data_IF_750483038827
#
_entry.id   IF_750483038827
#
_cell.length_a   1.000
_cell.length_b   1.000
_cell.length_c   1.000
_cell.angle_alpha   90.00
_cell.angle_beta   90.00
_cell.angle_gamma   90.00
#
_symmetry.space_group_name_H-M   'P 1'
#
loop_
_entity.id
_entity.type
_entity.pdbx_description
1 polymer ?
#
# COMPACT_ATOMS: atom_id res chain seq x y z
N UNK A 1 34.00 40.50 0.37
CA UNK A 1 34.51 40.17 1.81
C UNK A 1 34.47 38.77 1.90
N UNK A 2 35.48 38.54 2.47
CA UNK A 2 36.34 37.04 2.37
C UNK A 2 35.99 36.69 3.92
N UNK A 3 35.87 35.77 4.34
CA UNK A 3 36.77 35.38 5.53
C UNK A 3 36.07 33.60 5.43
N UNK A 4 36.78 32.89 5.72
CA UNK A 4 38.00 31.49 6.47
C UNK A 4 36.95 31.19 7.52
N UNK A 5 37.21 29.61 7.75
CA UNK A 5 38.29 29.22 8.16
C UNK A 5 37.79 28.60 9.69
N UNK A 6 37.70 27.20 9.41
CA UNK A 6 38.83 25.97 9.58
C UNK A 6 38.60 24.99 10.04
N UNK A 7 38.66 23.76 9.70
CA UNK A 7 39.53 22.60 10.01
C UNK A 7 39.78 22.12 11.22
N UNK A 8 39.69 20.89 12.22
CA UNK A 8 40.84 20.23 12.47
C UNK A 8 40.03 19.66 14.13
N UNK A 9 40.05 18.30 14.14
CA UNK A 9 41.00 17.50 14.50
C UNK A 9 40.79 15.73 14.74
N UNK A 10 41.31 14.94 14.38
CA UNK A 10 41.57 13.85 14.62
C UNK A 10 42.15 13.49 16.12
N UNK A 11 41.36 12.40 16.77
CA UNK A 11 42.41 11.90 17.83
C UNK A 11 42.18 10.41 17.89
N UNK A 12 42.99 10.08 17.41
CA UNK A 12 43.17 8.45 17.35
C UNK A 12 43.67 8.56 19.45
N UNK A 13 43.29 7.49 19.47
CA UNK A 13 43.95 6.61 20.50
C UNK A 13 43.75 4.97 20.86
N UNK A 14 44.57 4.40 20.36
CA UNK A 14 44.90 3.16 20.79
C UNK A 14 45.45 3.09 22.15
N UNK A 15 45.42 1.91 23.37
CA UNK A 15 45.84 1.22 23.69
C UNK A 15 44.97 -0.01 24.78
N UNK A 16 45.41 -1.32 23.94
CA UNK A 16 45.76 -2.40 25.19
C UNK A 16 45.06 -2.46 26.34
N UNK A 17 44.97 -3.69 26.38
CA UNK A 17 45.39 -4.47 28.08
C UNK A 17 44.63 -5.10 28.31
N UNK A 18 44.62 -6.81 28.28
CA UNK A 18 44.23 -7.21 29.59
C UNK A 18 43.65 -8.56 29.19
N UNK A 19 43.68 -9.84 28.91
CA UNK A 19 43.28 -10.95 29.67
C UNK A 19 42.51 -11.23 31.01
N UNK A 20 41.34 -11.88 30.96
CA UNK A 20 40.78 -12.17 32.15
C UNK A 20 40.12 -13.56 31.86
N UNK A 21 40.52 -14.56 32.40
CA UNK A 21 39.68 -16.07 31.95
C UNK A 21 38.65 -16.22 32.81
N UNK A 22 37.53 -16.31 32.22
CA UNK A 22 36.19 -16.24 33.28
C UNK A 22 35.30 -17.39 32.36
N UNK A 23 35.68 -19.07 32.99
CA UNK A 23 34.80 -20.05 32.86
C UNK A 23 33.36 -19.68 32.60
N UNK A 24 32.63 -19.32 31.56
CA UNK A 24 31.06 -19.42 31.89
C UNK A 24 30.21 -20.49 31.59
N UNK A 25 29.69 -20.99 32.39
CA UNK A 25 29.32 -22.21 32.13
C UNK A 25 27.91 -22.53 30.90
N UNK A 26 28.46 -23.19 29.91
CA UNK A 26 27.35 -23.65 28.81
C UNK A 26 25.68 -23.55 29.40
N UNK A 27 25.41 -22.57 29.27
CA UNK A 27 23.81 -22.73 29.29
C UNK A 27 23.61 -23.48 28.24
N UNK A 28 23.30 -24.77 28.14
CA UNK A 28 22.60 -25.94 27.07
C UNK A 28 20.83 -25.18 26.86
N UNK A 29 20.88 -24.47 26.09
CA UNK A 29 19.24 -23.83 25.94
C UNK A 29 18.79 -25.03 24.66
N UNK A 30 17.80 -26.06 25.31
CA UNK A 30 17.17 -26.65 24.49
C UNK A 30 16.78 -25.45 22.96
N UNK A 31 17.55 -26.33 21.65
CA UNK A 31 17.38 -25.70 20.81
C UNK A 31 15.63 -26.42 20.49
N UNK A 32 15.02 -25.42 20.77
CA UNK A 32 13.48 -25.54 20.32
C UNK A 32 13.50 -25.45 18.58
N UNK A 33 12.98 -26.30 17.89
CA UNK A 33 13.15 -26.80 17.12
C UNK A 33 12.19 -25.88 16.26
N UNK A 34 12.19 -24.53 15.92
CA UNK A 34 11.29 -23.46 15.35
C UNK A 34 11.54 -24.04 13.68
N UNK A 35 11.57 -25.30 13.47
CA UNK A 35 11.29 -25.48 12.07
C UNK A 35 9.65 -25.29 11.69
N UNK A 36 9.12 -23.98 11.72
CA UNK A 36 8.31 -23.24 11.80
C UNK A 36 8.54 -23.10 9.70
N UNK A 37 8.32 -24.09 8.84
CA UNK A 37 8.51 -24.21 7.55
C UNK A 37 7.49 -22.97 7.16
N UNK A 38 7.94 -21.89 6.34
CA UNK A 38 6.66 -20.86 6.32
C UNK A 38 5.93 -21.26 5.64
N UNK A 39 4.83 -21.08 6.03
CA UNK A 39 3.57 -21.34 5.49
C UNK A 39 3.31 -20.86 3.92
N UNK A 40 3.52 -22.09 2.95
CA UNK A 40 3.54 -21.54 1.80
C UNK A 40 2.35 -20.60 1.64
N UNK A 41 2.15 -19.55 1.08
CA UNK A 41 1.04 -18.76 1.13
C UNK A 41 0.95 -19.42 -0.65
N UNK A 42 -0.34 -19.99 -0.46
CA UNK A 42 -0.62 -20.91 -1.73
C UNK A 42 -1.51 -19.15 -2.42
N UNK A 43 -0.57 -18.81 -3.58
CA UNK A 43 -0.36 -17.51 -4.32
C UNK A 43 -0.91 -18.45 -5.54
N UNK A 44 -1.85 -18.91 -5.16
CA UNK A 44 -3.14 -19.07 -6.67
C UNK A 44 -3.40 -18.03 -7.18
N UNK A 45 -2.83 -17.83 -8.17
CA UNK A 45 -3.40 -16.51 -9.14
C UNK A 45 -4.68 -16.63 -9.38
N UNK A 46 -5.16 -15.77 -8.84
CA UNK A 46 -6.60 -15.79 -8.93
C UNK A 46 -6.57 -15.12 -10.23
N UNK A 47 -7.11 -16.22 -11.38
CA UNK A 47 -7.75 -15.80 -12.72
C UNK A 47 -7.97 -14.56 -12.75
N UNK A 48 -6.66 -14.10 -13.43
CA UNK A 48 -7.17 -12.52 -14.19
C UNK A 48 -8.71 -12.40 -14.61
N UNK A 49 -9.53 -11.18 -14.18
CA UNK A 49 -11.01 -11.47 -14.80
C UNK A 49 -10.73 -11.12 -15.96
N UNK A 50 -10.94 -11.98 -16.95
CA UNK A 50 -10.89 -11.54 -18.31
C UNK A 50 -12.51 -11.36 -18.44
N UNK A 51 -13.64 -11.02 -18.28
CA UNK A 51 -15.19 -10.52 -18.25
C UNK A 51 -15.12 -9.19 -18.16
N UNK A 52 -15.95 -8.25 -18.73
CA UNK A 52 -16.35 -7.08 -19.00
C UNK A 52 -16.51 -6.31 -18.11
N UNK A 53 -15.79 -6.73 -16.63
CA UNK A 53 -16.15 -6.57 -14.76
C UNK A 53 -16.70 -4.77 -14.78
N UNK A 54 -16.07 -3.89 -15.66
CA UNK A 54 -15.93 -2.74 -15.45
C UNK A 54 -17.47 -2.04 -15.95
N UNK A 55 -18.50 -2.87 -16.76
CA UNK A 55 -19.59 -2.73 -17.31
C UNK A 55 -20.84 -3.52 -15.52
N UNK A 56 -20.39 -3.31 -14.34
CA UNK A 56 -20.75 -2.62 -13.18
C UNK A 56 -20.84 -1.57 -13.34
N UNK A 57 -20.38 -0.77 -13.32
CA UNK A 57 -20.08 0.74 -13.00
C UNK A 57 -20.66 1.46 -13.71
N UNK A 58 -22.36 1.96 -13.58
CA UNK A 58 -23.11 2.85 -14.82
C UNK A 58 -22.14 3.76 -15.87
N UNK A 59 -21.22 4.34 -15.05
CA UNK A 59 -20.49 5.49 -15.44
C UNK A 59 -19.12 4.92 -17.22
N UNK A 60 -18.94 3.36 -16.97
CA UNK A 60 -18.37 2.81 -17.24
C UNK A 60 -19.02 1.54 -18.26
N UNK A 61 -20.67 1.26 -18.22
CA UNK A 61 -21.06 0.25 -18.54
C UNK A 61 -21.19 0.25 -20.20
N UNK A 62 -20.88 1.60 -21.00
CA UNK A 62 -20.84 1.80 -22.71
C UNK A 62 -19.65 1.11 -22.96
N UNK A 63 -18.55 1.74 -22.35
CA UNK A 63 -17.35 1.44 -22.92
C UNK A 63 -16.48 0.32 -23.36
N UNK A 64 -16.21 -0.25 -24.72
CA UNK A 64 -15.61 -0.99 -25.20
C UNK A 64 -14.34 -1.33 -24.13
N UNK A 65 -13.81 -2.49 -24.36
CA UNK A 65 -12.43 -3.19 -23.53
C UNK A 65 -11.33 -2.20 -23.87
N UNK A 66 -11.01 -1.84 -25.41
CA UNK A 66 -9.92 -1.10 -26.27
C UNK A 66 -9.92 0.37 -25.12
N UNK A 67 -11.66 0.65 -25.01
CA UNK A 67 -11.56 2.08 -24.27
C UNK A 67 -11.33 1.97 -23.26
N UNK A 68 -11.63 1.07 -22.34
CA UNK A 68 -11.76 1.08 -21.15
C UNK A 68 -10.44 0.39 -20.63
N UNK A 69 -9.26 0.04 -21.07
CA UNK A 69 -8.02 -0.35 -20.89
C UNK A 69 -6.88 0.53 -21.32
N UNK A 70 -7.21 1.20 -22.31
CA UNK A 70 -6.69 2.57 -22.83
C UNK A 70 -5.62 3.36 -21.41
N UNK A 71 -4.88 3.47 -21.63
CA UNK A 71 -4.00 4.44 -20.20
C UNK A 71 -4.44 5.44 -20.12
N UNK A 72 -4.21 6.31 -21.30
CA UNK A 72 -5.04 7.77 -21.12
C UNK A 72 -6.55 7.75 -20.75
N UNK A 73 -7.05 6.89 -20.55
CA UNK A 73 -8.32 6.78 -19.83
C UNK A 73 -8.97 6.54 -18.37
N UNK A 74 -7.92 5.73 -18.36
CA UNK A 74 -7.67 5.19 -16.71
C UNK A 74 -6.82 6.06 -16.15
N UNK A 75 -5.46 7.33 -16.54
CA UNK A 75 -5.21 8.24 -15.87
C UNK A 75 -6.26 9.85 -15.79
N UNK A 76 -6.89 10.05 -16.84
CA UNK A 76 -7.81 11.31 -16.84
C UNK A 76 -9.17 10.92 -15.85
N UNK A 77 -9.81 9.91 -15.85
CA UNK A 77 -10.61 9.29 -15.29
C UNK A 77 -10.43 8.75 -13.59
N UNK A 78 -8.82 8.93 -13.31
CA UNK A 78 -9.04 9.08 -11.84
C UNK A 78 -10.00 9.53 -11.03
N UNK A 79 -10.57 8.60 -9.31
CA UNK A 79 -11.63 9.21 -9.15
C UNK A 79 -10.49 9.96 -7.74
N UNK A 80 -10.67 11.45 -8.11
CA UNK A 80 -9.69 12.28 -6.64
C UNK A 80 -10.53 12.78 -5.50
N UNK A 81 -11.61 12.30 -5.60
CA UNK A 81 -12.39 12.91 -4.62
C UNK A 81 -13.58 12.30 -4.12
N UNK A 82 -14.29 12.41 -3.24
CA UNK A 82 -15.59 11.02 -2.61
C UNK A 82 -16.91 11.85 -3.54
N UNK A 83 -16.76 13.38 -3.75
CA UNK A 83 -17.94 13.75 -4.96
C UNK A 83 -17.78 12.90 -6.07
N UNK A 84 -16.41 13.49 -6.56
CA UNK A 84 -16.52 12.14 -8.08
C UNK A 84 -16.94 10.73 -7.62
N UNK A 85 -16.12 10.50 -6.74
CA UNK A 85 -16.53 8.62 -6.40
C UNK A 85 -17.98 8.35 -6.70
N UNK A 86 -18.89 9.44 -6.10
CA UNK A 86 -20.83 9.11 -5.89
C UNK A 86 -20.93 9.45 -7.11
N UNK A 87 -20.67 10.08 -8.42
CA UNK A 87 -20.99 10.74 -9.34
C UNK A 87 -20.35 9.53 -10.40
N UNK A 88 -19.82 8.89 -10.41
CA UNK A 88 -18.90 7.49 -11.13
C UNK A 88 -19.87 6.38 -10.73
N UNK A 89 -20.33 6.16 -9.61
CA UNK A 89 -20.94 4.90 -8.77
C UNK A 89 -22.03 4.76 -8.95
N UNK A 90 -22.50 6.14 -8.55
CA UNK A 90 -24.54 6.81 -9.05
C UNK A 90 -24.73 6.16 -7.65
N UNK A 91 -26.28 5.06 -7.58
CA UNK A 91 -27.09 4.80 -6.35
C UNK A 91 -25.89 3.56 -5.69
N UNK A 92 -25.16 2.90 -6.25
CA UNK A 92 -23.96 1.73 -5.55
C UNK A 92 -23.29 2.26 -3.89
N UNK A 93 -23.26 3.35 -3.88
CA UNK A 93 -22.73 3.98 -2.97
C UNK A 93 -24.00 4.87 -1.97
N UNK A 94 -23.93 4.17 -0.68
CA UNK A 94 -24.51 4.89 0.54
C UNK A 94 -24.45 6.34 0.51
N UNK A 95 -25.20 7.38 1.08
CA UNK A 95 -24.96 8.68 1.77
C UNK A 95 -24.23 8.53 3.11
N UNK A 96 -24.34 7.22 3.87
CA UNK A 96 -23.52 7.00 5.00
C UNK A 96 -22.08 6.83 4.68
N UNK A 97 -21.76 5.79 3.65
CA UNK A 97 -20.39 5.58 3.19
C UNK A 97 -19.67 6.29 2.68
N UNK A 98 -20.70 7.63 1.92
CA UNK A 98 -19.39 8.84 1.79
C UNK A 98 -19.18 9.75 2.42
N UNK A 99 -20.11 10.13 3.58
CA UNK A 99 -19.62 10.79 5.11
C UNK A 99 -18.64 10.14 5.34
N UNK A 100 -18.61 8.98 5.81
CA UNK A 100 -17.63 8.51 6.50
C UNK A 100 -16.65 8.40 5.41
N UNK A 101 -16.24 8.37 4.55
CA UNK A 101 -15.20 8.25 3.56
C UNK A 101 -14.54 9.96 3.60
N UNK A 102 -15.60 10.92 3.71
CA UNK A 102 -15.40 12.30 3.28
C UNK A 102 -14.53 12.29 4.95
N UNK A 103 -15.49 12.08 5.71
CA UNK A 103 -14.32 12.17 7.36
C UNK A 103 -13.16 12.00 7.58
N UNK A 104 -12.86 10.42 6.92
CA UNK A 104 -11.70 9.55 6.79
C UNK A 104 -10.51 10.82 5.75
N UNK A 105 -10.90 10.64 4.62
CA UNK A 105 -10.41 12.02 3.86
C UNK A 105 -9.64 13.28 4.20
N UNK A 106 -10.44 13.59 5.17
CA UNK A 106 -10.19 14.85 6.32
C UNK A 106 -9.07 14.65 6.92
N UNK A 107 -8.71 13.36 7.57
CA UNK A 107 -7.96 12.84 8.32
C UNK A 107 -6.37 12.48 7.83
N UNK A 108 -6.58 12.43 6.33
CA UNK A 108 -5.68 11.55 5.62
C UNK A 108 -4.59 12.61 5.29
N UNK A 109 -2.93 12.33 5.59
CA UNK A 109 -1.59 12.97 4.53
C UNK A 109 -1.95 12.93 3.61
N UNK A 110 -2.73 11.70 2.82
CA UNK A 110 -2.65 11.35 1.44
C UNK A 110 -3.49 12.00 0.52
N UNK A 111 -3.63 12.12 -0.58
CA UNK A 111 -4.54 12.03 -1.33
C UNK A 111 -5.26 11.00 -2.18
N UNK A 112 -6.75 11.26 -1.89
CA UNK A 112 -7.47 10.30 -3.08
C UNK A 112 -7.13 10.09 -4.18
N UNK A 113 -6.92 8.84 -4.78
CA UNK A 113 -6.38 8.66 -6.45
C UNK A 113 -6.88 7.34 -6.88
N UNK A 114 -8.15 6.69 -7.05
CA UNK A 114 -8.14 5.70 -7.52
C UNK A 114 -8.65 5.46 -8.87
N UNK A 115 -7.96 4.43 -9.82
CA UNK A 115 -8.28 4.35 -11.16
C UNK A 115 -9.69 4.18 -11.50
N UNK A 116 -9.83 4.29 -12.51
CA UNK A 116 -10.98 3.67 -12.98
C UNK A 116 -11.04 1.90 -12.92
N UNK A 117 -9.74 1.44 -13.41
CA UNK A 117 -9.89 -0.27 -12.84
C UNK A 117 -9.91 -0.82 -11.51
N UNK A 118 -8.91 0.40 -10.81
CA UNK A 118 -9.21 -0.88 -9.25
C UNK A 118 -10.74 -0.03 -8.98
N UNK A 119 -11.29 1.02 -9.46
CA UNK A 119 -12.69 1.14 -8.86
C UNK A 119 -13.76 0.02 -8.84
N UNK A 120 -13.28 -0.84 -10.09
CA UNK A 120 -14.22 -1.52 -11.15
C UNK A 120 -13.98 -3.26 -10.44
N UNK A 121 -12.71 -3.44 -9.51
CA UNK A 121 -12.45 -4.21 -8.77
C UNK A 121 -12.61 -4.67 -7.04
N UNK A 122 -13.52 -3.56 -7.19
CA UNK A 122 -14.03 -3.74 -5.92
C UNK A 122 -15.81 -4.21 -6.12
N UNK A 123 -15.98 -4.84 -5.01
CA UNK A 123 -17.55 -5.46 -5.07
C UNK A 123 -18.33 -4.50 -3.87
N UNK A 124 -19.24 -3.65 -4.61
CA UNK A 124 -19.69 -2.61 -4.19
C UNK A 124 -21.32 -3.02 -3.98
N UNK A 125 -21.36 -3.78 -3.84
CA UNK A 125 -22.79 -4.49 -2.87
C UNK A 125 -22.33 -4.60 -1.67
N UNK A 126 -21.00 -5.10 -1.34
CA UNK A 126 -20.57 -5.53 -0.36
C UNK A 126 -19.02 -5.09 0.18
N UNK A 127 -18.58 -3.88 0.58
CA UNK A 127 -17.66 -2.78 0.73
C UNK A 127 -16.97 -2.77 1.94
N UNK A 128 -17.64 -3.71 3.01
CA UNK A 128 -17.35 -4.03 3.91
C UNK A 128 -16.66 -5.52 4.12
N UNK A 129 -16.56 -6.00 2.97
CA UNK A 129 -15.92 -7.60 3.56
C UNK A 129 -14.55 -7.65 2.53
#
# INVERSE_FOLDING_TARGET
MTIHGSQQGCAELSDAGASSDGSVGRCTEPAEDLTMAPARLDNTHRDLRDDEFWRAIPAYADLTAAEFHDHRFQSRNCVTSIRKLREVLGPRVSDAFCKDAEAGTMHSTMSLRISPYILSLIDWDAPET
#
